data_IF_725762614040
#
_entry.id   IF_725762614040
#
_cell.length_a   1.000
_cell.length_b   1.000
_cell.length_c   1.000
_cell.angle_alpha   90.00
_cell.angle_beta   90.00
_cell.angle_gamma   90.00
#
_symmetry.space_group_name_H-M   'P 1'
#
loop_
_entity.id
_entity.type
_entity.pdbx_description
1 polymer ?
#
# COMPACT_ATOMS: atom_id res chain seq x y z
N UNK A 1 0.45 -0.44 22.92
CA UNK A 1 1.72 0.41 22.91
C UNK A 1 2.36 1.62 22.68
N UNK A 2 3.31 1.80 23.39
CA UNK A 2 3.22 3.77 23.43
C UNK A 2 4.49 3.82 22.19
N UNK A 3 4.75 5.22 21.53
CA UNK A 3 5.59 5.41 20.91
C UNK A 3 7.01 5.68 21.75
N UNK A 4 7.75 5.32 21.60
CA UNK A 4 8.75 4.98 22.41
C UNK A 4 10.15 6.42 21.52
N UNK A 5 10.84 7.59 22.28
CA UNK A 5 12.17 7.58 21.86
C UNK A 5 12.58 6.73 20.96
N UNK A 6 13.15 5.65 21.88
CA UNK A 6 13.82 4.23 20.81
C UNK A 6 12.98 4.42 19.65
N UNK A 7 12.09 4.18 19.89
CA UNK A 7 10.97 3.44 18.18
C UNK A 7 11.25 4.95 17.56
N UNK A 8 11.45 5.96 17.93
CA UNK A 8 11.15 7.40 17.01
C UNK A 8 12.91 7.23 16.63
N UNK A 9 14.12 6.97 17.36
CA UNK A 9 15.13 7.05 16.91
C UNK A 9 15.59 5.79 15.49
N UNK A 10 14.90 4.88 15.97
CA UNK A 10 14.98 3.61 14.79
C UNK A 10 13.92 3.82 13.12
N UNK A 11 13.00 4.86 13.67
CA UNK A 11 12.09 4.73 12.65
C UNK A 11 13.04 6.18 11.50
N UNK A 12 13.72 6.61 12.58
CA UNK A 12 14.62 8.13 11.58
C UNK A 12 16.21 7.31 11.00
N UNK A 13 16.67 5.96 11.28
CA UNK A 13 17.48 5.30 11.11
C UNK A 13 16.98 4.62 9.76
N UNK A 14 15.42 4.27 9.82
CA UNK A 14 14.81 3.74 8.62
C UNK A 14 14.85 4.91 7.42
N UNK A 15 14.39 5.83 7.60
CA UNK A 15 14.40 6.68 6.82
C UNK A 15 15.26 7.48 5.85
N UNK A 16 16.82 6.96 6.79
CA UNK A 16 18.15 7.37 6.34
C UNK A 16 18.48 6.45 5.25
N UNK A 17 17.96 5.02 5.72
CA UNK A 17 17.97 3.63 4.90
C UNK A 17 17.20 3.72 3.67
N UNK A 18 16.00 4.09 3.72
CA UNK A 18 15.58 4.67 2.50
C UNK A 18 15.86 5.79 1.56
N UNK A 19 16.14 6.80 1.80
CA UNK A 19 17.02 7.66 1.01
C UNK A 19 18.39 6.79 0.23
N UNK A 20 18.98 6.53 1.27
CA UNK A 20 20.47 5.59 0.37
C UNK A 20 19.93 4.72 -0.26
N UNK A 21 18.69 4.20 -0.72
CA UNK A 21 18.24 2.70 -1.58
C UNK A 21 17.39 3.63 -2.55
N UNK A 22 17.31 4.57 -3.11
CA UNK A 22 16.79 6.00 -4.21
C UNK A 22 15.45 6.42 -3.30
N UNK A 23 15.00 6.25 -2.34
CA UNK A 23 13.73 6.87 -2.19
C UNK A 23 14.06 8.33 -2.48
N UNK A 24 13.66 9.43 -3.03
CA UNK A 24 13.90 10.49 -3.89
C UNK A 24 12.61 11.37 -2.97
N UNK A 25 11.15 10.86 -3.30
CA UNK A 25 10.23 11.75 -2.59
C UNK A 25 9.88 12.17 -1.51
N UNK A 26 9.97 13.39 -0.70
CA UNK A 26 10.19 13.89 0.68
C UNK A 26 8.84 13.65 1.10
N UNK A 27 8.02 13.75 0.75
CA UNK A 27 6.97 13.17 1.71
C UNK A 27 6.13 11.99 1.58
N UNK A 28 6.60 11.07 0.95
CA UNK A 28 6.79 9.77 1.03
C UNK A 28 7.88 9.11 2.72
N UNK A 29 8.78 9.51 2.27
CA UNK A 29 10.01 9.68 3.69
C UNK A 29 9.31 10.86 4.77
N UNK A 30 8.72 11.44 4.42
CA UNK A 30 8.12 12.40 6.08
C UNK A 30 6.77 11.41 6.10
N UNK A 31 6.11 11.09 5.73
CA UNK A 31 4.88 10.14 6.41
C UNK A 31 5.36 8.95 6.73
N UNK A 32 6.39 8.04 6.04
CA UNK A 32 7.55 6.87 6.62
C UNK A 32 7.90 7.15 8.27
N UNK A 33 8.54 8.72 8.32
CA UNK A 33 9.14 8.90 9.28
C UNK A 33 8.07 9.40 10.71
N UNK A 34 6.87 9.24 10.20
CA UNK A 34 5.87 10.08 10.77
C UNK A 34 5.33 8.86 11.71
N UNK A 35 4.61 7.67 10.98
CA UNK A 35 3.95 6.43 10.90
C UNK A 35 4.77 5.69 12.16
N UNK A 36 4.23 5.40 13.39
CA UNK A 36 4.92 4.32 14.01
C UNK A 36 4.59 2.70 13.56
N UNK A 37 5.16 2.13 13.16
CA UNK A 37 5.13 1.07 12.06
C UNK A 37 5.24 -0.37 13.12
N UNK A 38 5.57 -0.41 14.32
CA UNK A 38 5.49 -1.28 15.36
C UNK A 38 4.03 -1.52 15.76
N UNK A 39 3.45 -0.32 15.62
CA UNK A 39 1.77 -0.41 15.64
C UNK A 39 1.02 -1.42 15.07
N UNK A 40 1.75 -1.23 13.93
CA UNK A 40 0.76 -2.40 13.07
C UNK A 40 1.63 -3.53 12.71
N UNK A 41 1.95 -4.54 13.82
CA UNK A 41 2.97 -5.62 13.83
C UNK A 41 2.24 -6.20 15.09
N UNK A 42 2.39 -7.82 14.64
CA UNK A 42 2.23 -8.68 16.24
C UNK A 42 3.58 -8.19 16.93
N UNK A 43 3.67 -8.58 18.17
CA UNK A 43 4.08 -8.46 19.37
C UNK A 43 5.88 -9.08 19.22
N UNK A 44 5.38 -10.01 19.05
CA UNK A 44 6.64 -11.29 18.71
C UNK A 44 7.78 -10.49 17.48
N UNK A 45 7.22 -9.21 16.97
CA UNK A 45 8.01 -8.65 16.00
C UNK A 45 8.40 -7.34 15.92
N UNK A 46 7.76 -6.55 16.90
CA UNK A 46 8.03 -5.43 17.20
C UNK A 46 9.47 -4.66 17.39
N UNK A 47 10.60 -5.35 18.03
CA UNK A 47 11.72 -5.07 18.14
C UNK A 47 12.52 -4.82 16.69
N UNK A 48 12.09 -5.92 16.01
CA UNK A 48 12.41 -5.57 14.65
C UNK A 48 11.55 -4.89 13.59
N UNK A 49 10.46 -3.79 13.83
CA UNK A 49 9.18 -3.13 13.05
C UNK A 49 10.31 -2.23 12.26
N UNK A 50 11.28 -1.53 12.67
CA UNK A 50 11.99 -0.68 11.98
C UNK A 50 13.20 -1.10 10.88
N UNK A 51 13.17 -2.67 10.73
CA UNK A 51 13.95 -3.33 10.10
C UNK A 51 13.79 -3.40 8.58
N UNK A 52 14.40 -2.83 7.36
CA UNK A 52 13.99 -2.96 6.05
C UNK A 52 13.62 -4.67 5.52
N UNK A 53 12.53 -5.44 5.93
CA UNK A 53 12.43 -6.26 5.66
C UNK A 53 10.80 -6.61 5.90
N UNK A 54 10.07 -7.72 5.12
CA UNK A 54 8.61 -7.97 5.86
C UNK A 54 8.49 -8.97 6.73
N UNK A 55 7.34 -8.80 7.60
CA UNK A 55 7.26 -9.56 8.29
C UNK A 55 5.66 -10.68 8.67
N UNK A 56 5.43 -11.63 8.96
CA UNK A 56 4.30 -12.14 8.69
C UNK A 56 3.03 -11.62 9.72
N UNK A 57 1.92 -11.56 9.37
CA UNK A 57 0.65 -11.00 9.99
C UNK A 57 -0.14 -12.03 10.17
N UNK A 58 -1.97 -11.84 10.67
CA UNK A 58 -2.93 -12.77 10.82
C UNK A 58 -3.12 -13.28 9.35
N UNK A 59 -3.65 -14.40 8.96
CA UNK A 59 -4.31 -15.51 7.34
C UNK A 59 -3.29 -15.27 6.54
N UNK A 60 -2.35 -15.84 6.93
CA UNK A 60 -0.53 -15.64 5.70
C UNK A 60 -0.34 -14.78 5.43
N UNK A 61 -0.44 -13.76 5.69
CA UNK A 61 -0.11 -12.45 5.18
C UNK A 61 1.12 -11.63 5.50
N UNK A 62 1.45 -10.67 5.07
CA UNK A 62 2.67 -10.11 5.87
C UNK A 62 2.63 -8.31 5.56
N UNK A 63 2.89 -7.64 6.60
CA UNK A 63 3.14 -6.27 6.41
C UNK A 63 4.61 -6.17 5.38
N UNK A 64 4.38 -5.42 4.44
CA UNK A 64 5.40 -5.25 3.30
C UNK A 64 6.19 -4.29 4.04
N UNK A 65 7.69 -4.92 3.23
CA UNK A 65 9.11 -4.04 3.63
C UNK A 65 9.04 -2.77 3.56
N UNK A 66 9.21 -1.85 4.84
CA UNK A 66 9.53 -0.49 4.36
C UNK A 66 9.62 -0.05 2.95
N UNK A 67 11.08 -0.45 2.84
CA UNK A 67 11.21 -0.44 0.85
C UNK A 67 10.21 -0.34 -0.13
N UNK A 68 9.64 -1.80 0.19
CA UNK A 68 8.34 -1.80 -1.31
C UNK A 68 7.19 -0.71 -0.87
N UNK A 69 7.06 -0.92 0.54
CA UNK A 69 5.82 0.63 0.22
C UNK A 69 6.61 1.91 -0.11
N UNK A 70 7.42 2.20 0.48
CA UNK A 70 8.04 3.83 -0.04
C UNK A 70 8.08 3.59 -1.60
N UNK A 71 8.34 2.57 -2.37
CA UNK A 71 8.75 2.87 -3.60
C UNK A 71 7.57 2.23 -4.28
N UNK A 72 6.27 1.75 -3.96
CA UNK A 72 4.96 1.68 -4.70
C UNK A 72 4.30 3.39 -4.58
N UNK A 73 4.59 3.68 -3.29
CA UNK A 73 4.08 4.93 -3.19
C UNK A 73 5.01 6.29 -4.02
N UNK A 74 5.95 6.16 -3.74
CA UNK A 74 6.72 7.08 -4.65
C UNK A 74 6.32 7.24 -6.25
N UNK A 75 5.74 5.85 -6.95
CA UNK A 75 6.03 5.22 -7.95
C UNK A 75 4.34 5.83 -8.46
N UNK A 76 3.38 5.71 -7.13
CA UNK A 76 1.78 6.18 -7.40
C UNK A 76 1.55 7.91 -7.49
N UNK A 77 3.02 8.64 -6.76
CA UNK A 77 2.78 10.13 -7.16
C UNK A 77 1.43 10.76 -6.62
N UNK A 78 1.54 10.24 -5.14
CA UNK A 78 0.13 10.90 -4.69
C UNK A 78 0.49 12.05 -4.40
N UNK A 79 -0.63 13.08 -4.42
CA UNK A 79 -0.94 14.35 -4.05
C UNK A 79 -2.11 14.58 -3.42
N UNK A 80 -1.97 15.67 -2.03
CA UNK A 80 -2.86 16.08 -1.14
C UNK A 80 -4.38 16.14 -1.86
N UNK A 81 -5.32 15.23 -1.76
CA UNK A 81 -6.44 15.12 -2.01
C UNK A 81 -6.54 14.27 -3.15
N UNK A 82 -6.04 13.96 -3.86
CA UNK A 82 -6.37 12.45 -4.42
C UNK A 82 -7.19 11.48 -3.89
N UNK A 83 -7.58 10.94 -4.95
CA UNK A 83 -8.60 9.44 -4.72
C UNK A 83 -8.12 8.85 -5.22
N UNK A 84 -7.82 7.61 -3.87
CA UNK A 84 -6.51 6.88 -3.83
C UNK A 84 -7.34 5.07 -3.56
N UNK A 85 -7.44 4.27 -4.39
CA UNK A 85 -7.69 2.70 -4.59
C UNK A 85 -6.79 2.04 -3.53
N UNK A 86 -7.09 1.37 -2.79
CA UNK A 86 -5.81 0.78 -2.14
C UNK A 86 -6.70 -0.85 -1.78
N UNK A 87 -5.57 -2.10 -2.79
CA UNK A 87 -5.73 -3.11 -3.06
C UNK A 87 -5.50 -4.28 -1.91
N UNK A 88 -5.93 -4.48 -1.13
CA UNK A 88 -4.93 -5.66 0.05
C UNK A 88 -4.50 -4.56 1.07
N UNK A 89 -5.70 -4.17 2.39
CA UNK A 89 -5.66 -3.32 3.05
C UNK A 89 -4.17 -4.45 4.31
N UNK A 90 -4.93 -5.38 4.45
CA UNK A 90 -3.66 -5.98 5.53
C UNK A 90 -3.10 -5.47 6.75
N UNK A 91 -2.61 -4.65 7.17
CA UNK A 91 -2.12 -4.58 8.14
C UNK A 91 -2.47 -2.87 8.64
N UNK A 92 -2.85 -2.17 7.58
CA UNK A 92 -3.05 -0.65 7.14
C UNK A 92 -1.90 -0.24 7.39
N UNK A 93 -0.82 -0.46 7.22
CA UNK A 93 0.42 0.07 7.49
C UNK A 93 0.69 1.06 5.90
N UNK A 94 0.05 0.26 4.60
CA UNK A 94 0.13 1.38 3.29
C UNK A 94 -0.71 2.37 3.36
N UNK A 95 -2.31 2.08 3.95
CA UNK A 95 -3.48 2.65 4.07
C UNK A 95 -3.27 4.15 4.66
N UNK A 96 -2.14 4.10 6.12
CA UNK A 96 -1.61 4.98 6.96
C UNK A 96 -0.93 5.92 6.12
N UNK A 97 0.53 5.72 5.38
CA UNK A 97 0.93 6.27 4.35
C UNK A 97 0.28 6.92 3.56
N UNK A 98 -0.49 6.44 3.05
CA UNK A 98 -1.75 7.05 1.55
C UNK A 98 -2.27 8.54 2.64
N UNK A 99 -3.24 8.03 4.12
CA UNK A 99 -3.84 8.57 4.80
C UNK A 99 -2.80 9.98 5.24
N UNK A 100 -1.48 9.42 5.50
CA UNK A 100 -0.45 10.72 5.85
C UNK A 100 -0.30 12.09 5.07
N UNK A 101 -0.30 11.42 3.51
CA UNK A 101 0.08 12.00 2.57
C UNK A 101 -1.02 12.87 2.29
N UNK A 102 -2.05 12.79 2.65
CA UNK A 102 -3.48 13.16 2.54
C UNK A 102 -4.53 12.79 1.37
N UNK A 103 -4.31 11.41 0.85
CA UNK A 103 -5.11 10.92 0.38
C UNK A 103 -6.89 10.41 0.85
N UNK A 104 -7.82 10.68 -0.30
CA UNK A 104 -8.69 10.29 0.33
C UNK A 104 -8.92 9.37 -0.31
N UNK A 105 -8.72 8.08 1.07
CA UNK A 105 -8.79 6.39 0.30
C UNK A 105 -9.68 5.59 0.77
N UNK A 106 -9.55 4.65 -0.01
CA UNK A 106 -10.74 3.98 -0.15
C UNK A 106 -10.00 2.54 -0.17
N UNK A 107 -10.34 1.41 0.44
CA UNK A 107 -8.94 0.09 0.69
C UNK A 107 -10.03 -0.93 0.78
N UNK A 108 -9.75 -2.12 -0.12
CA UNK A 108 -10.23 -3.36 -0.31
C UNK A 108 -9.38 -4.32 0.34
N UNK A 109 -10.32 -4.90 1.61
CA UNK A 109 -9.60 -6.54 1.74
C UNK A 109 -10.20 -7.82 1.67
N UNK A 110 -9.86 -8.32 1.26
CA UNK A 110 -10.38 -10.22 1.32
C UNK A 110 -10.68 -10.58 2.24
N UNK A 111 -9.49 -10.71 2.72
CA UNK A 111 -9.08 -11.48 4.35
C UNK A 111 -10.06 -11.14 5.13
N UNK A 112 -11.26 -11.68 5.78
CA UNK A 112 -12.42 -11.53 6.58
C UNK A 112 -11.74 -10.43 8.21
N UNK A 113 -10.74 -11.69 8.73
CA UNK A 113 -10.27 -11.45 9.97
C UNK A 113 -9.17 -9.84 9.68
N UNK A 114 -8.70 -10.14 8.76
CA UNK A 114 -7.63 -8.58 8.70
C UNK A 114 -8.62 -7.37 8.46
N UNK A 115 -9.63 -7.66 7.51
CA UNK A 115 -10.60 -6.40 7.17
C UNK A 115 -11.45 -6.07 8.57
N UNK A 116 -11.51 -7.04 9.71
CA UNK A 116 -12.71 -6.62 11.03
C UNK A 116 -11.16 -6.48 12.19
N UNK A 117 -10.17 -6.68 12.14
CA UNK A 117 -9.32 -6.22 12.65
C UNK A 117 -8.46 -4.82 12.02
N UNK A 118 -8.35 -4.21 11.05
CA UNK A 118 -7.75 -3.54 10.84
C UNK A 118 -8.77 -1.52 10.80
N UNK A 119 -10.06 -2.49 10.26
CA UNK A 119 -11.51 -1.78 10.55
C UNK A 119 -11.48 -0.93 11.80
N UNK A 120 -10.94 -1.65 12.93
CA UNK A 120 -11.51 -1.41 14.07
C UNK A 120 -9.83 -0.49 14.91
N UNK A 121 -8.75 -0.78 14.00
CA UNK A 121 -7.41 -0.65 14.75
C UNK A 121 -6.64 0.98 14.06
N UNK A 122 -6.92 1.12 12.78
CA UNK A 122 -6.71 2.74 12.41
C UNK A 122 -7.22 3.41 12.35
N UNK A 123 -8.96 3.71 12.98
CA UNK A 123 -9.46 4.51 13.24
C UNK A 123 -8.97 5.33 14.86
N UNK A 124 -8.31 4.15 15.92
CA UNK A 124 -7.46 4.77 16.86
C UNK A 124 -6.52 5.13 16.98
N UNK A 125 -5.64 4.78 15.82
CA UNK A 125 -4.46 5.38 15.67
C UNK A 125 -4.53 7.27 14.78
N UNK A 126 -5.62 7.87 14.52
CA UNK A 126 -5.87 8.55 13.70
C UNK A 126 -6.01 8.69 12.04
N UNK A 127 -6.15 7.23 11.74
CA UNK A 127 -6.09 7.18 9.83
C UNK A 127 -7.85 6.95 9.53
N UNK A 128 -8.65 7.29 9.31
CA UNK A 128 -9.73 6.88 8.57
C UNK A 128 -9.64 7.09 7.15
N UNK A 129 -9.98 6.05 6.36
CA UNK A 129 -9.94 5.68 5.48
C UNK A 129 -11.60 6.48 5.04
N UNK A 130 -11.66 6.43 3.62
CA UNK A 130 -13.09 6.84 3.21
C UNK A 130 -14.32 5.67 3.04
N UNK A 131 -13.78 4.61 2.78
CA UNK A 131 -14.24 3.66 2.37
C UNK A 131 -13.59 2.30 3.25
N UNK A 132 -13.33 1.50 3.65
CA UNK A 132 -13.39 -0.11 4.38
C UNK A 132 -14.27 -0.96 3.42
N UNK A 133 -13.45 -1.84 2.45
CA UNK A 133 -14.46 -2.55 1.79
C UNK A 133 -13.98 -3.87 2.30
N UNK A 134 -15.02 -4.90 2.40
CA UNK A 134 -14.73 -6.66 2.39
C UNK A 134 -15.29 -6.85 1.31
N UNK A 135 -13.87 -7.48 0.31
CA UNK A 135 -14.62 -7.77 -0.93
C UNK A 135 -13.44 -8.30 -2.11
N UNK A 136 -13.39 -8.66 -2.74
CA UNK A 136 -12.42 -8.84 -4.32
C UNK A 136 -11.62 -7.92 -4.47
N UNK A 137 -10.03 -8.09 -4.83
CA UNK A 137 -9.33 -6.79 -5.15
C UNK A 137 -9.64 -6.68 -6.49
N UNK A 138 -9.86 -7.79 -7.51
CA UNK A 138 -9.80 -8.00 -9.04
C UNK A 138 -10.62 -7.18 -9.43
N UNK A 139 -11.87 -6.48 -8.89
CA UNK A 139 -13.08 -5.79 -9.42
C UNK A 139 -12.90 -4.51 -9.28
N UNK A 140 -11.78 -4.20 -8.20
CA UNK A 140 -12.11 -2.80 -8.09
C UNK A 140 -13.16 -2.26 -6.81
N UNK A 141 -13.64 -1.05 -7.35
CA UNK A 141 -14.66 -0.37 -6.36
C UNK A 141 -15.24 0.59 -7.83
N UNK A 142 -15.69 0.24 -8.99
CA UNK A 142 -16.30 0.47 -9.89
C UNK A 142 -17.57 2.02 -9.12
N UNK A 143 -18.16 1.44 -7.81
CA UNK A 143 -19.42 2.83 -7.69
C UNK A 143 -18.57 3.81 -7.55
N UNK A 144 -17.13 3.90 -6.77
CA UNK A 144 -16.82 5.38 -6.71
C UNK A 144 -15.66 5.64 -7.54
N UNK A 145 -15.68 5.13 -8.87
CA UNK A 145 -14.92 5.22 -9.79
C UNK A 145 -15.23 6.60 -10.26
N UNK A 146 -13.70 7.48 -11.24
CA UNK A 146 -12.52 6.91 -11.10
C UNK A 146 -11.75 7.48 -10.15
N UNK A 147 -10.40 6.70 -10.43
CA UNK A 147 -9.41 7.21 -9.18
C UNK A 147 -8.14 8.06 -9.67
N UNK A 148 -7.83 9.20 -8.98
CA UNK A 148 -6.10 9.26 -9.71
C UNK A 148 -5.23 8.53 -9.40
N UNK A 149 -4.98 7.43 -8.50
CA UNK A 149 -4.24 5.95 -8.22
C UNK A 149 -4.84 4.85 -7.60
N UNK A 150 -4.60 3.99 -8.06
CA UNK A 150 -4.57 2.47 -7.78
C UNK A 150 -3.45 1.98 -7.00
N UNK A 151 -3.02 1.78 -6.03
CA UNK A 151 -2.14 0.39 -5.34
C UNK A 151 -2.60 -0.94 -5.15
N UNK A 152 -1.88 -1.56 -6.14
CA UNK A 152 -1.89 -3.50 -5.22
C UNK A 152 -0.87 -3.53 -4.77
N UNK A 153 -1.34 -3.83 -3.26
CA UNK A 153 -0.42 -4.46 -2.12
C UNK A 153 0.07 -5.70 -2.17
N UNK A 154 0.02 -6.92 -3.37
CA UNK A 154 -0.20 -8.39 -3.57
C UNK A 154 0.23 -8.46 -4.99
N UNK A 155 1.04 -9.40 -5.67
CA UNK A 155 1.53 -9.84 -6.66
C UNK A 155 0.28 -10.48 -7.35
N UNK A 156 0.22 -10.04 -8.51
CA UNK A 156 -1.00 -10.08 -9.55
C UNK A 156 -0.39 -11.21 -10.79
N UNK A 157 -0.40 -12.46 -11.28
CA UNK A 157 -0.28 -13.11 -12.31
C UNK A 157 -0.61 -12.03 -13.91
N UNK A 158 -1.10 -11.40 -13.43
CA UNK A 158 -1.87 -10.63 -15.20
C UNK A 158 -2.55 -9.59 -14.05
N UNK A 159 -2.34 -8.26 -15.00
CA UNK A 159 -3.35 -7.25 -14.91
C UNK A 159 -5.00 -7.11 -15.00
N UNK A 160 -5.67 -6.94 -14.02
CA UNK A 160 -7.40 -6.60 -13.68
C UNK A 160 -7.55 -5.65 -14.53
N UNK A 161 -8.27 -5.71 -15.99
CA UNK A 161 -8.60 -4.38 -16.40
C UNK A 161 -9.88 -3.84 -15.65
N UNK A 162 -10.62 -4.58 -15.05
CA UNK A 162 -11.67 -3.73 -13.96
C UNK A 162 -10.73 -2.35 -13.61
N UNK A 163 -9.61 -2.76 -12.87
CA UNK A 163 -8.80 -1.62 -12.00
C UNK A 163 -8.19 -0.44 -13.28
N UNK A 164 -7.85 -1.02 -14.33
CA UNK A 164 -7.25 0.17 -15.42
C UNK A 164 -8.65 0.73 -16.06
N UNK A 165 -9.61 0.25 -16.14
CA UNK A 165 -10.51 0.99 -16.40
C UNK A 165 -11.24 2.18 -15.33
N UNK A 166 -11.05 1.71 -14.06
CA UNK A 166 -11.32 2.63 -13.23
C UNK A 166 -10.39 3.87 -12.75
N UNK A 167 -9.63 4.33 -13.22
CA UNK A 167 -8.69 4.90 -13.49
C UNK A 167 -8.94 6.54 -14.12
N UNK A 168 -8.77 7.48 -13.35
CA UNK A 168 -8.68 9.10 -14.93
C UNK A 168 -7.94 8.94 -15.37
N UNK A 169 -8.18 9.72 -16.66
CA UNK A 169 -7.23 10.11 -17.34
C UNK A 169 -5.83 11.02 -16.70
N UNK A 170 -4.58 10.66 -16.86
CA UNK A 170 -3.17 10.98 -15.91
C UNK A 170 -3.44 10.21 -15.13
N UNK A 171 -4.48 9.22 -14.33
CA UNK A 171 -4.43 8.17 -13.34
C UNK A 171 -3.47 7.20 -13.49
N UNK A 172 -2.64 7.38 -12.27
CA UNK A 172 -1.76 5.78 -12.22
C UNK A 172 -2.34 4.54 -11.29
N UNK A 173 -2.12 3.27 -12.08
CA UNK A 173 -1.83 1.87 -11.58
C UNK A 173 -0.12 1.58 -11.12
N UNK A 174 -0.01 1.07 -9.85
CA UNK A 174 0.91 0.95 -9.49
C UNK A 174 0.81 -0.44 -8.86
N UNK A 175 1.20 -1.62 -9.61
CA UNK A 175 1.11 -2.99 -9.02
C UNK A 175 2.30 -4.31 -9.34
N UNK A 176 2.14 -5.17 -8.69
CA UNK A 176 3.48 -5.90 -9.14
C UNK A 176 2.64 -7.00 -9.74
N UNK A 177 3.45 -7.70 -11.05
CA UNK A 177 2.45 -8.45 -12.17
C UNK A 177 3.63 -9.30 -12.31
N UNK A 178 3.10 -10.63 -12.05
CA UNK A 178 4.25 -11.73 -12.20
C UNK A 178 3.53 -12.91 -10.88
N UNK A 179 4.28 -14.24 -11.37
CA UNK A 179 3.93 -15.31 -10.16
C UNK A 179 4.62 -15.11 -9.20
N UNK A 180 5.94 -16.13 -9.56
CA UNK A 180 6.65 -16.02 -8.68
C UNK A 180 7.64 -14.91 -8.11
N UNK A 181 8.05 -14.28 -9.23
CA UNK A 181 8.66 -13.27 -8.71
C UNK A 181 8.01 -12.59 -9.61
N UNK A 182 7.40 -11.20 -9.03
CA UNK A 182 6.93 -9.80 -9.38
C UNK A 182 7.75 -8.56 -10.43
N UNK A 183 7.25 -8.34 -11.70
CA UNK A 183 7.60 -6.77 -11.93
C UNK A 183 7.13 -5.78 -11.22
N UNK A 184 7.48 -4.38 -10.91
CA UNK A 184 6.97 -3.72 -10.06
C UNK A 184 6.19 -2.66 -11.56
N UNK A 185 5.15 -2.65 -11.83
CA UNK A 185 4.79 -1.72 -12.77
C UNK A 185 3.70 -0.73 -12.85
N UNK A 186 3.57 0.13 -13.25
CA UNK A 186 3.26 1.41 -13.37
C UNK A 186 2.73 1.66 -14.57
N UNK A 187 1.39 1.76 -14.66
CA UNK A 187 0.21 2.16 -15.74
C UNK A 187 -0.55 3.28 -15.58
N UNK A 188 -0.16 4.33 -16.75
CA UNK A 188 -0.36 5.93 -17.01
C UNK A 188 -1.63 6.01 -17.41
N UNK A 189 -2.95 5.86 -17.29
CA UNK A 189 -3.77 5.96 -18.02
C UNK A 189 -3.64 7.48 -19.00
N UNK A 190 -3.47 7.49 -20.33
CA UNK A 190 -3.07 8.60 -20.99
C UNK A 190 -4.68 9.01 -21.84
N UNK A 191 -5.25 8.05 -22.20
CA UNK A 191 -6.71 8.22 -22.95
C UNK A 191 -7.85 7.34 -21.85
N UNK A 192 -8.94 7.03 -22.92
CA UNK A 192 -10.06 5.99 -22.70
C UNK A 192 -9.47 4.85 -23.22
N UNK A 193 -8.87 4.58 -24.41
CA UNK A 193 -8.14 3.31 -24.82
C UNK A 193 -6.65 2.93 -24.86
N UNK A 194 -5.73 4.07 -24.06
CA UNK A 194 -4.07 3.85 -24.16
C UNK A 194 -3.55 4.38 -22.82
N UNK A 195 -2.65 3.15 -22.66
CA UNK A 195 -2.02 3.26 -21.29
C UNK A 195 -0.29 3.37 -21.88
N UNK A 196 0.13 3.97 -21.13
CA UNK A 196 1.77 4.09 -20.79
C UNK A 196 2.26 3.16 -19.56
N UNK A 197 2.73 2.00 -20.26
CA UNK A 197 3.94 0.72 -18.86
C UNK A 197 4.65 1.12 -19.10
N UNK A 198 4.94 0.83 -18.05
CA UNK A 198 6.50 1.45 -17.21
C UNK A 198 6.91 0.37 -16.16
N UNK A 199 8.17 -0.16 -16.10
CA UNK A 199 8.62 -1.43 -15.42
C UNK A 199 10.16 -0.85 -14.18
N UNK A 200 9.57 -1.52 -12.96
CA UNK A 200 10.21 -0.93 -12.02
C UNK A 200 11.19 -1.94 -11.32
N UNK A 201 11.49 -3.37 -11.67
CA UNK A 201 12.52 -4.19 -11.42
C UNK A 201 11.88 -4.99 -10.54
N UNK A 202 12.18 -5.97 -9.99
CA UNK A 202 11.84 -7.21 -9.05
C UNK A 202 11.60 -6.93 -7.77
N UNK A 203 10.04 -8.03 -7.79
CA UNK A 203 9.70 -7.89 -6.03
C UNK A 203 9.55 -8.71 -5.82
N UNK A 204 8.79 -9.20 -4.53
CA UNK A 204 8.07 -10.68 -4.03
C UNK A 204 7.28 -10.42 -2.74
N UNK A 205 5.91 -10.42 -3.89
CA UNK A 205 4.45 -10.30 -2.97
C UNK A 205 3.94 -11.51 -2.39
N UNK A 206 2.87 -11.91 -1.35
CA UNK A 206 1.81 -12.80 -1.52
C UNK A 206 0.99 -12.47 -2.63
N UNK A 207 0.86 -13.52 -2.89
CA UNK A 207 -0.72 -13.52 -3.90
C UNK A 207 -1.73 -12.73 -4.26
N UNK A 208 -1.99 -12.09 -4.92
CA UNK A 208 -3.52 -11.74 -5.18
C UNK A 208 -4.38 -12.82 -5.45
N UNK A 209 -5.24 -12.76 -4.68
CA UNK A 209 -6.31 -14.14 -5.02
C UNK A 209 -7.68 -13.50 -4.81
N UNK A 210 -8.16 -14.50 -6.18
CA UNK A 210 -10.15 -13.77 -6.49
C UNK A 210 -10.85 -14.60 -5.29
N UNK A 211 -12.10 -13.50 -5.35
CA UNK A 211 -12.71 -13.62 -4.32
C UNK A 211 -12.44 -13.34 -2.74
N UNK A 212 -13.47 -13.43 -1.80
CA UNK A 212 -13.55 -12.86 -0.41
C UNK A 212 -13.44 -14.06 0.55
N UNK A 213 -12.21 -14.30 1.29
CA UNK A 213 -12.14 -15.24 2.54
C UNK A 213 -12.62 -15.06 3.64
#
# INVERSE_FOLDING_TARGET
MKDTFTHQGMRKKLVETLKRKGIADKNVLQAIGKIPRHLFMDSGFVDHAYADKAFPIAADQTISQPYTVARQTELLQVKKGDKILEIGTGSGYQAAVLLEMGAILYTIERQNELFKKTKLFLPKLGYKPKRMIFGDGYIGLEEEAPFDGIIVTAGAPYVPNPLLAQLKIGGRLVIPVGENVQIMTVFLRKSDTEFQKEEYGEFRFVPLLEDKN
#
